data_IF_007544329623
#
_entry.id   IF_007544329623
#
_cell.length_a   1.000
_cell.length_b   1.000
_cell.length_c   1.000
_cell.angle_alpha   90.00
_cell.angle_beta   90.00
_cell.angle_gamma   90.00
#
_symmetry.space_group_name_H-M   'P 1'
#
loop_
_entity.id
_entity.type
_entity.pdbx_description
1 polymer ?
#
# COMPACT_ATOMS: atom_id res chain seq x y z
N UNK A 1 1.56 3.69 17.39
CA UNK A 1 0.22 3.89 17.01
C UNK A 1 -0.74 3.01 16.94
N UNK A 2 -2.28 2.92 17.00
CA UNK A 2 -2.98 1.88 16.62
C UNK A 2 -4.02 2.57 15.44
N UNK A 3 -4.49 1.69 15.07
CA UNK A 3 -5.76 2.04 14.30
C UNK A 3 -6.93 0.48 14.72
N UNK A 4 -8.38 0.89 14.38
CA UNK A 4 -9.18 0.25 14.37
C UNK A 4 -10.19 -0.25 13.06
N UNK A 5 -10.25 -1.16 12.35
CA UNK A 5 -10.65 -1.44 10.84
C UNK A 5 -11.84 -1.84 11.33
N UNK A 6 -13.05 -1.44 10.82
CA UNK A 6 -14.81 -2.37 10.73
C UNK A 6 -14.84 -2.26 9.05
N UNK A 7 -14.98 -3.56 8.31
CA UNK A 7 -15.32 -4.11 7.66
C UNK A 7 -16.74 -4.79 7.07
N UNK A 8 -17.90 -4.14 6.35
CA UNK A 8 -19.02 -4.97 6.18
C UNK A 8 -19.14 -4.90 4.37
N UNK A 9 -20.20 -6.43 4.20
CA UNK A 9 -20.22 -7.26 2.70
C UNK A 9 -21.69 -6.01 2.58
N UNK A 10 -22.16 -5.17 3.68
CA UNK A 10 -23.20 -4.38 3.24
C UNK A 10 -24.44 -5.07 3.88
N UNK A 11 -25.72 -4.64 3.53
CA UNK A 11 -26.77 -5.29 4.26
C UNK A 11 -26.90 -6.81 4.06
N UNK A 12 -26.93 -7.79 5.34
CA UNK A 12 -26.97 -8.93 5.71
C UNK A 12 -25.74 -10.00 5.11
N UNK A 13 -24.85 -8.98 4.91
CA UNK A 13 -23.17 -9.13 4.50
C UNK A 13 -22.59 -9.28 5.70
N UNK A 14 -21.38 -10.24 5.71
CA UNK A 14 -20.55 -10.25 6.87
C UNK A 14 -19.66 -9.58 7.14
N UNK A 15 -19.55 -9.46 8.54
CA UNK A 15 -18.86 -8.08 9.55
C UNK A 15 -17.73 -7.86 9.71
N UNK A 16 -16.92 -7.58 9.69
CA UNK A 16 -15.68 -8.13 10.61
C UNK A 16 -14.62 -7.38 11.07
N UNK A 17 -14.23 -6.92 12.34
CA UNK A 17 -13.47 -5.80 13.21
C UNK A 17 -12.06 -6.44 13.52
N UNK A 18 -11.18 -5.34 13.77
CA UNK A 18 -9.82 -5.32 14.11
C UNK A 18 -8.82 -4.61 14.45
N UNK A 19 -8.40 -4.86 15.55
CA UNK A 19 -7.63 -3.19 16.33
C UNK A 19 -6.32 -4.15 15.97
N UNK A 20 -5.37 -3.02 15.23
CA UNK A 20 -3.75 -3.14 15.37
C UNK A 20 -2.91 -1.91 16.15
N UNK A 21 -2.17 -2.81 16.19
CA UNK A 21 -0.67 -1.52 17.37
C UNK A 21 0.24 -1.94 16.83
N UNK A 22 1.22 -0.82 16.64
CA UNK A 22 2.04 -0.99 15.79
C UNK A 22 3.33 0.49 16.87
N UNK A 23 4.31 -0.43 16.87
CA UNK A 23 5.78 0.42 17.44
C UNK A 23 6.08 1.83 16.72
N UNK A 24 6.04 3.01 17.57
CA UNK A 24 5.97 4.50 16.70
C UNK A 24 8.19 4.43 16.37
N UNK A 25 8.75 3.46 15.59
CA UNK A 25 9.22 3.32 14.85
C UNK A 25 9.17 2.23 13.95
N UNK A 26 10.91 2.17 13.17
CA UNK A 26 11.36 1.70 12.06
C UNK A 26 10.76 0.00 12.00
N UNK A 27 10.17 -0.52 11.16
CA UNK A 27 9.88 -1.73 10.65
C UNK A 27 10.76 -2.35 9.63
N UNK A 28 11.19 -3.51 10.73
CA UNK A 28 12.31 -4.05 9.66
C UNK A 28 11.97 -5.28 8.91
N UNK A 29 12.03 -5.56 7.39
CA UNK A 29 11.54 -7.13 7.15
C UNK A 29 10.00 -7.68 6.97
N UNK A 30 9.22 -6.17 6.95
CA UNK A 30 8.13 -6.29 6.50
C UNK A 30 6.84 -7.24 7.53
N UNK A 31 6.97 -7.51 8.30
CA UNK A 31 5.60 -8.38 9.10
C UNK A 31 5.13 -7.90 8.62
N UNK A 32 4.33 -9.32 8.70
CA UNK A 32 2.46 -9.54 8.42
C UNK A 32 2.18 -8.74 9.36
N UNK A 33 1.21 -8.10 8.92
CA UNK A 33 -0.13 -7.12 9.46
C UNK A 33 -0.86 -8.12 10.91
N UNK A 34 -1.05 -9.43 10.86
CA UNK A 34 -1.21 -10.68 11.41
C UNK A 34 -1.03 -10.38 12.94
N UNK A 35 0.50 -9.83 12.61
CA UNK A 35 1.40 -9.91 14.04
C UNK A 35 1.17 -8.50 15.14
N UNK A 36 0.50 -7.74 15.05
CA UNK A 36 -0.12 -6.19 15.82
C UNK A 36 -1.41 -6.41 15.61
N UNK A 37 -2.35 -7.57 15.24
CA UNK A 37 -3.70 -7.65 15.53
C UNK A 37 -3.53 -7.83 17.16
N UNK A 38 -4.66 -7.03 17.84
CA UNK A 38 -4.25 -6.69 19.44
C UNK A 38 -6.40 -6.84 19.94
N UNK A 39 -6.74 -7.40 20.96
CA UNK A 39 -7.99 -7.12 21.06
C UNK A 39 -8.14 -5.68 20.77
N UNK A 40 -9.85 -5.70 21.06
CA UNK A 40 -10.20 -4.14 20.65
C UNK A 40 -10.11 -3.75 22.08
N UNK A 41 -10.98 -4.55 22.97
CA UNK A 41 -10.61 -3.70 24.66
C UNK A 41 -9.10 -3.21 25.19
N UNK A 42 -8.08 -4.06 24.60
CA UNK A 42 -6.87 -3.66 25.17
C UNK A 42 -6.28 -2.41 24.67
N UNK A 43 -7.23 -1.96 22.84
CA UNK A 43 -6.97 -0.51 22.17
C UNK A 43 -7.54 0.29 23.55
N UNK A 44 -9.03 0.26 23.51
CA UNK A 44 -9.97 1.33 24.15
C UNK A 44 -9.35 1.54 25.58
N UNK A 45 -8.85 0.76 26.38
CA UNK A 45 -8.27 1.03 27.73
C UNK A 45 -7.06 1.33 27.26
N UNK A 46 -6.16 1.62 26.81
CA UNK A 46 -4.88 1.87 26.37
C UNK A 46 -5.04 3.60 25.43
N UNK A 47 -5.84 4.03 25.32
CA UNK A 47 -6.71 5.12 24.90
C UNK A 47 -7.35 5.74 25.31
N UNK A 48 -8.31 5.67 26.53
CA UNK A 48 -9.68 5.73 26.77
C UNK A 48 -10.42 5.89 26.10
N UNK A 49 -10.98 5.10 25.25
CA UNK A 49 -11.78 5.48 24.12
C UNK A 49 -12.73 4.50 24.25
N UNK A 50 -14.02 4.82 24.03
CA UNK A 50 -15.04 3.48 23.06
C UNK A 50 -15.01 3.83 21.93
N UNK A 51 -14.94 2.61 20.89
CA UNK A 51 -14.51 2.83 19.47
C UNK A 51 -15.95 1.93 18.82
N UNK A 52 -16.53 2.26 18.27
CA UNK A 52 -17.57 1.47 17.51
C UNK A 52 -18.90 1.06 18.48
N UNK A 53 -19.26 2.76 19.77
CA UNK A 53 -20.21 1.95 20.54
C UNK A 53 -20.94 1.81 20.10
N UNK A 54 -21.89 1.90 18.91
CA UNK A 54 -23.58 2.13 18.47
C UNK A 54 -23.09 0.81 17.75
N UNK A 55 -22.28 0.00 17.54
CA UNK A 55 -21.69 -1.35 16.63
C UNK A 55 -22.20 -2.43 17.74
N UNK A 56 -23.62 -3.01 17.58
CA UNK A 56 -24.04 -3.99 18.64
C UNK A 56 -23.24 -5.14 18.31
N UNK A 57 -22.70 -6.39 19.08
CA UNK A 57 -22.31 -7.27 18.99
C UNK A 57 -20.57 -7.24 18.42
N UNK A 58 -20.04 -5.93 18.46
CA UNK A 58 -18.23 -5.28 18.04
C UNK A 58 -17.56 -6.49 18.76
N UNK A 59 -18.14 -6.93 19.69
CA UNK A 59 -16.82 -7.71 20.58
C UNK A 59 -16.63 -9.44 20.28
N UNK A 60 -17.60 -9.44 19.39
CA UNK A 60 -17.60 -10.73 19.22
C UNK A 60 -17.70 -10.93 17.33
N UNK A 61 -17.53 -9.90 17.16
CA UNK A 61 -17.32 -9.81 15.17
C UNK A 61 -15.83 -10.43 15.08
N UNK A 62 -15.96 -11.36 14.08
CA UNK A 62 -14.31 -12.52 13.64
C UNK A 62 -13.71 -11.36 13.56
N UNK A 63 -12.42 -11.40 13.27
CA UNK A 63 -11.31 -10.36 12.85
C UNK A 63 -11.18 -10.09 11.34
N UNK A 64 -10.70 -9.11 10.82
CA UNK A 64 -10.41 -8.79 9.26
C UNK A 64 -9.66 -10.10 9.09
N UNK A 65 -8.39 -10.20 9.63
CA UNK A 65 -7.25 -11.34 9.50
C UNK A 65 -7.03 -12.32 10.65
N UNK A 66 -7.13 -13.73 10.30
CA UNK A 66 -7.53 -14.79 10.94
C UNK A 66 -6.32 -15.61 10.75
N UNK A 67 -5.19 -15.43 10.14
CA UNK A 67 -3.92 -16.09 9.92
C UNK A 67 -4.43 -17.47 8.90
N UNK A 68 -5.53 -17.58 8.27
CA UNK A 68 -5.87 -18.32 7.57
C UNK A 68 -6.00 -18.22 6.10
N UNK A 69 -7.56 -18.39 6.10
CA UNK A 69 -8.05 -18.13 4.66
C UNK A 69 -7.58 -15.99 4.39
N UNK A 70 -7.88 -15.62 5.58
CA UNK A 70 -7.88 -13.73 5.57
C UNK A 70 -6.76 -13.62 6.26
N UNK A 71 -5.43 -13.64 5.47
CA UNK A 71 -4.59 -13.31 6.03
C UNK A 71 -3.92 -11.60 5.81
N UNK A 72 -3.65 -10.47 6.15
CA UNK A 72 -3.76 -8.89 5.84
C UNK A 72 -2.18 -9.25 5.97
N UNK A 73 -1.63 -8.40 4.91
CA UNK A 73 -0.55 -7.98 4.60
C UNK A 73 0.27 -8.97 3.53
N UNK A 74 0.07 -9.96 3.35
CA UNK A 74 0.66 -10.83 2.94
C UNK A 74 1.19 -10.49 1.42
N UNK A 75 1.98 -11.26 1.09
CA UNK A 75 2.97 -10.50 -0.23
C UNK A 75 3.22 -9.23 -0.36
N UNK A 76 2.99 -8.29 0.52
CA UNK A 76 3.71 -7.04 0.82
C UNK A 76 5.48 -7.14 0.81
N UNK A 77 6.00 -7.10 -0.65
CA UNK A 77 7.65 -7.44 -1.00
C UNK A 77 8.44 -5.75 -0.78
N UNK A 78 9.40 -5.67 -0.35
CA UNK A 78 10.13 -4.07 -0.96
C UNK A 78 10.16 -4.06 -2.31
N UNK A 79 9.69 -4.64 -3.60
CA UNK A 79 10.15 -4.33 -4.77
C UNK A 79 8.07 -3.85 -5.01
N UNK A 80 7.48 -4.28 -4.55
CA UNK A 80 5.78 -3.70 -4.48
C UNK A 80 5.84 -2.80 -4.08
N UNK A 81 6.33 -2.51 -2.69
CA UNK A 81 6.14 -1.30 -2.30
C UNK A 81 6.80 -0.40 -3.20
N UNK A 82 8.13 -0.55 -3.15
CA UNK A 82 9.12 0.49 -4.23
C UNK A 82 8.52 1.21 -5.28
N UNK A 83 8.03 0.02 -5.73
CA UNK A 83 6.96 0.11 -7.40
C UNK A 83 5.92 1.12 -7.02
N UNK A 84 4.91 0.85 -6.26
CA UNK A 84 4.06 1.94 -5.83
C UNK A 84 4.76 3.19 -4.97
N UNK A 85 5.96 3.38 -4.59
CA UNK A 85 6.51 4.85 -4.60
C UNK A 85 7.06 5.58 -5.86
N UNK A 86 7.50 5.02 -6.29
CA UNK A 86 8.36 5.35 -7.64
C UNK A 86 6.88 5.84 -8.67
N UNK A 87 5.88 4.86 -8.74
CA UNK A 87 4.45 4.96 -9.97
C UNK A 87 4.17 6.46 -9.09
N UNK A 88 3.97 6.94 -7.49
CA UNK A 88 3.73 7.97 -6.87
C UNK A 88 4.82 9.27 -7.51
N UNK A 89 5.95 8.68 -7.18
CA UNK A 89 6.64 10.20 -7.99
C UNK A 89 6.21 10.40 -9.73
N UNK A 90 6.22 9.61 -10.26
CA UNK A 90 6.09 9.70 -11.71
C UNK A 90 4.45 10.54 -11.83
N UNK A 91 3.81 10.19 -11.05
CA UNK A 91 2.56 11.03 -10.97
C UNK A 91 2.63 12.37 -10.32
N UNK A 92 3.20 13.00 -9.93
CA UNK A 92 3.63 14.29 -8.86
C UNK A 92 5.09 14.59 -10.07
N UNK A 93 5.07 14.40 -10.80
CA UNK A 93 5.97 15.09 -12.15
C UNK A 93 4.98 16.09 -12.76
N UNK A 94 5.42 17.20 -13.00
CA UNK A 94 5.08 18.32 -13.16
C UNK A 94 5.23 19.49 -14.62
N UNK A 95 6.42 18.64 -15.00
CA UNK A 95 7.62 19.06 -17.09
C UNK A 95 7.93 17.81 -16.87
N UNK A 96 8.79 17.99 -17.87
CA UNK A 96 9.38 16.77 -18.89
C UNK A 96 10.69 16.53 -18.28
N UNK A 97 11.34 17.39 -17.57
CA UNK A 97 12.73 17.27 -16.95
C UNK A 97 12.41 16.43 -15.42
N UNK A 98 11.54 16.63 -14.86
CA UNK A 98 11.16 15.93 -13.70
C UNK A 98 10.34 14.47 -14.10
N UNK A 99 9.36 14.34 -15.09
CA UNK A 99 9.45 13.09 -15.60
C UNK A 99 10.42 12.41 -15.83
N UNK A 100 11.10 12.84 -16.62
CA UNK A 100 12.48 11.84 -17.11
C UNK A 100 13.34 11.35 -16.24
N UNK A 101 13.55 12.34 -15.38
CA UNK A 101 14.21 11.90 -13.60
C UNK A 101 13.85 10.66 -13.14
N UNK A 102 12.19 11.08 -12.63
CA UNK A 102 11.82 9.56 -12.62
C UNK A 102 11.38 8.20 -13.15
N UNK A 103 11.09 8.87 -14.61
CA UNK A 103 11.25 7.64 -15.50
C UNK A 103 12.62 7.11 -15.16
N UNK A 104 13.88 7.82 -15.23
CA UNK A 104 15.13 7.28 -15.24
C UNK A 104 15.77 6.20 -13.79
N UNK A 105 14.83 6.61 -12.63
CA UNK A 105 14.90 5.98 -11.44
C UNK A 105 14.10 4.34 -11.64
N UNK A 106 12.94 4.43 -12.33
CA UNK A 106 11.92 3.63 -12.63
C UNK A 106 13.07 2.38 -13.51
N UNK A 107 13.40 3.18 -14.20
CA UNK A 107 14.88 2.03 -15.44
C UNK A 107 15.53 1.49 -14.60
N UNK A 108 16.48 1.82 -14.14
CA UNK A 108 17.19 1.52 -13.07
C UNK A 108 16.99 0.13 -11.89
N UNK A 109 16.02 0.26 -11.70
CA UNK A 109 14.65 -0.41 -10.63
C UNK A 109 14.00 -1.79 -11.57
N UNK A 110 13.91 -1.82 -12.99
CA UNK A 110 13.05 -2.81 -13.65
C UNK A 110 12.88 -4.31 -13.62
N UNK A 111 13.79 -4.64 -12.68
CA UNK A 111 14.08 -5.88 -12.41
C UNK A 111 13.64 -6.27 -11.04
N UNK A 112 13.22 -5.38 -10.57
CA UNK A 112 12.96 -5.40 -8.67
C UNK A 112 11.24 -5.10 -8.95
N UNK A 113 10.39 -4.83 -9.75
CA UNK A 113 9.12 -3.77 -9.74
C UNK A 113 7.81 -4.43 -9.97
N UNK A 114 7.19 -4.83 -9.62
CA UNK A 114 5.84 -5.86 -9.82
C UNK A 114 4.96 -4.90 -10.96
N UNK A 115 4.96 -3.46 -11.09
CA UNK A 115 4.21 -2.76 -11.66
C UNK A 115 4.60 -2.03 -12.88
N UNK A 116 5.40 -2.60 -13.47
CA UNK A 116 6.09 -1.63 -14.56
C UNK A 116 5.13 -1.70 -15.75
N UNK A 117 4.20 -2.22 -16.53
CA UNK A 117 3.25 -1.95 -16.82
C UNK A 117 2.48 -1.02 -16.48
N UNK A 118 1.97 -0.60 -15.61
CA UNK A 118 1.32 0.93 -14.96
C UNK A 118 2.13 1.77 -15.15
N UNK A 119 3.10 1.88 -15.01
CA UNK A 119 4.17 2.48 -14.62
C UNK A 119 4.91 3.38 -16.32
N UNK A 120 4.77 2.44 -17.06
CA UNK A 120 4.98 2.57 -18.45
C UNK A 120 3.57 4.09 -19.03
N UNK A 121 2.59 3.37 -18.88
CA UNK A 121 1.80 3.89 -19.57
C UNK A 121 1.19 5.31 -18.50
N UNK A 122 1.53 5.26 -17.04
CA UNK A 122 1.54 6.41 -16.74
C UNK A 122 2.42 7.39 -17.43
N UNK A 123 3.57 6.80 -17.68
CA UNK A 123 4.48 7.95 -18.72
C UNK A 123 4.20 8.51 -19.65
N UNK A 124 3.32 7.39 -19.97
CA UNK A 124 3.35 7.86 -22.13
C UNK A 124 2.12 9.03 -21.55
N UNK A 125 1.06 8.66 -20.91
CA UNK A 125 -0.32 9.51 -21.08
C UNK A 125 0.26 11.01 -19.98
N UNK A 126 1.51 10.79 -19.16
CA UNK A 126 2.02 12.23 -18.59
C UNK A 126 2.91 12.71 -19.47
N UNK A 127 3.49 12.34 -20.69
CA UNK A 127 4.42 12.74 -21.43
C UNK A 127 3.82 13.61 -22.60
N UNK A 128 2.37 12.96 -22.87
CA UNK A 128 1.52 13.44 -23.44
C UNK A 128 1.16 14.69 -23.37
N UNK A 129 0.29 14.53 -21.67
CA UNK A 129 -0.47 15.75 -21.50
C UNK A 129 0.43 16.66 -21.37
N UNK A 130 1.66 16.14 -20.91
CA UNK A 130 2.94 17.81 -21.20
C UNK A 130 3.32 18.11 -22.49
N UNK A 131 3.47 17.56 -23.38
CA UNK A 131 3.50 17.65 -25.02
C UNK A 131 5.72 17.33 -25.12
N UNK A 132 5.85 16.60 -23.86
CA UNK A 132 6.68 16.26 -23.91
C UNK A 132 7.74 15.73 -25.30
N UNK A 133 8.91 15.87 -25.59
CA UNK A 133 9.84 15.20 -26.93
C UNK A 133 11.01 14.52 -25.92
N UNK A 134 10.73 12.88 -26.14
CA UNK A 134 10.88 12.00 -25.39
C UNK A 134 11.60 11.21 -26.33
N UNK A 135 13.08 11.13 -26.29
CA UNK A 135 14.11 10.33 -26.95
C UNK A 135 13.80 9.19 -25.73
N UNK A 136 13.25 7.76 -26.30
CA UNK A 136 13.33 6.56 -25.60
C UNK A 136 14.85 6.20 -24.94
N UNK A 137 14.72 5.35 -24.33
CA UNK A 137 16.65 4.76 -23.67
C UNK A 137 16.65 4.55 -24.65
N UNK A 138 18.06 4.92 -25.60
CA UNK A 138 18.69 4.01 -26.44
C UNK A 138 18.96 2.86 -26.08
N UNK A 139 18.54 1.72 -26.58
CA UNK A 139 19.01 0.34 -26.06
C UNK A 139 20.05 0.27 -26.52
N UNK A 140 21.03 -0.37 -25.66
CA UNK A 140 22.35 -0.49 -25.07
C UNK A 140 22.97 -1.55 -26.29
N UNK A 141 23.66 -1.32 -26.90
CA UNK A 141 24.18 -1.64 -28.23
C UNK A 141 24.90 -3.68 -27.70
N UNK A 142 23.76 -3.77 -28.75
CA UNK A 142 23.97 -5.45 -28.47
C UNK A 142 25.47 -5.64 -28.50
N UNK A 143 26.24 -6.39 -27.45
CA UNK A 143 27.12 -6.69 -27.55
C UNK A 143 27.74 -8.27 -28.53
#
# INVERSE_FOLDING_TARGET
LFKVVYASGGPGGDARLSAFVLPNGPLRGHPELDSFVVPLADVERAAGLQLFAQLDGRETLPPLCDGGASRCGVHITDGRIQGWKLLGHLKLSQNCQQLSEAWAEVERKKGKLDAMPLMARTRDSLSEGMACKWEGPRAAPAA
#
